data_IF_581640623574
#
_entry.id   IF_581640623574
#
_cell.length_a   1.000
_cell.length_b   1.000
_cell.length_c   1.000
_cell.angle_alpha   90.00
_cell.angle_beta   90.00
_cell.angle_gamma   90.00
#
_symmetry.space_group_name_H-M   'P 1'
#
loop_
_entity.id
_entity.type
_entity.pdbx_description
1 polymer ?
#
# COMPACT_ATOMS: atom_id res chain seq x y z
N UNK A 1 -13.25 2.33 1.05
CA UNK A 1 -13.38 4.07 0.46
C UNK A 1 -14.56 4.47 0.19
N UNK A 2 -15.79 2.89 0.31
CA UNK A 2 -17.08 3.30 -0.44
C UNK A 2 -18.14 4.14 0.49
N UNK A 3 -18.06 3.43 1.72
CA UNK A 3 -18.03 3.48 3.13
C UNK A 3 -17.64 4.68 2.98
N UNK A 4 -16.59 4.70 4.05
CA UNK A 4 -16.12 6.23 4.91
C UNK A 4 -15.76 7.41 3.74
N UNK A 5 -15.19 7.62 2.71
CA UNK A 5 -14.74 7.81 1.89
C UNK A 5 -15.12 8.65 0.95
N UNK A 6 -16.40 8.59 0.69
CA UNK A 6 -17.75 8.99 0.04
C UNK A 6 -17.65 10.44 1.05
N UNK A 7 -18.17 10.49 2.23
CA UNK A 7 -18.59 11.46 2.68
C UNK A 7 -16.84 11.93 3.28
N UNK A 8 -16.11 11.49 3.27
CA UNK A 8 -14.83 12.68 3.51
C UNK A 8 -14.53 12.18 5.26
N UNK A 9 -15.26 10.96 5.66
CA UNK A 9 -14.90 10.52 6.71
C UNK A 9 -13.53 10.14 7.61
N UNK A 10 -13.10 9.34 6.64
CA UNK A 10 -11.37 8.71 6.76
C UNK A 10 -10.89 9.05 5.75
N UNK A 11 -9.61 9.38 5.57
CA UNK A 11 -8.76 9.65 4.72
C UNK A 11 -8.21 8.33 4.91
N UNK A 12 -7.63 7.37 3.78
CA UNK A 12 -6.89 6.30 3.84
C UNK A 12 -5.76 6.64 2.91
N UNK A 13 -4.41 6.76 3.76
CA UNK A 13 -3.04 6.28 3.29
C UNK A 13 -2.43 5.18 3.22
N UNK A 14 -1.69 4.60 2.47
CA UNK A 14 -0.81 3.42 2.24
C UNK A 14 0.55 3.56 2.80
N UNK A 15 1.65 3.30 3.54
CA UNK A 15 2.56 2.93 3.58
C UNK A 15 3.38 1.68 3.53
N UNK A 16 4.23 1.43 3.02
CA UNK A 16 4.96 0.83 2.62
C UNK A 16 5.44 -0.27 3.51
N UNK A 17 5.56 -1.34 3.76
CA UNK A 17 6.20 -2.35 5.11
C UNK A 17 6.61 -3.50 4.19
N UNK A 18 7.60 -3.74 3.28
CA UNK A 18 8.01 -5.01 2.45
C UNK A 18 9.07 -5.37 3.41
N UNK A 19 8.58 -6.87 4.06
CA UNK A 19 9.34 -7.67 5.13
C UNK A 19 10.28 -8.46 3.58
N UNK A 20 11.38 -7.81 3.98
CA UNK A 20 12.21 -8.09 2.58
C UNK A 20 13.16 -9.75 2.90
N UNK A 21 13.15 -10.01 4.49
CA UNK A 21 13.82 -11.28 4.85
C UNK A 21 12.80 -12.26 4.48
N UNK A 22 11.51 -12.63 4.50
CA UNK A 22 10.16 -12.67 4.39
C UNK A 22 10.24 -13.07 2.75
N UNK A 23 10.16 -11.55 1.76
CA UNK A 23 9.74 -11.63 0.82
C UNK A 23 10.72 -10.49 0.08
N UNK A 24 11.58 -11.42 -0.46
CA UNK A 24 12.69 -10.46 -1.60
C UNK A 24 12.03 -9.32 -2.34
N UNK A 25 11.14 -10.01 -3.08
CA UNK A 25 10.78 -9.37 -4.00
C UNK A 25 9.85 -8.18 -4.17
N UNK A 26 9.20 -7.97 -2.51
CA UNK A 26 8.50 -7.17 -1.97
C UNK A 26 9.06 -5.57 -2.42
N UNK A 27 10.05 -5.48 -1.62
CA UNK A 27 10.56 -3.86 -2.37
C UNK A 27 10.54 -3.42 -3.64
N UNK A 28 10.63 -4.39 -4.14
CA UNK A 28 10.36 -4.01 -5.83
C UNK A 28 8.85 -3.78 -6.08
N UNK A 29 8.61 -4.63 -5.64
CA UNK A 29 6.77 -4.21 -5.91
C UNK A 29 6.38 -3.01 -5.19
N UNK A 30 6.80 -2.74 -4.27
CA UNK A 30 6.48 -1.25 -3.45
C UNK A 30 7.03 -0.09 -4.15
N UNK A 31 8.27 -0.53 -4.93
CA UNK A 31 8.57 0.63 -6.03
C UNK A 31 7.51 0.64 -7.12
N UNK A 32 7.26 -0.35 -7.58
CA UNK A 32 6.33 -0.17 -8.67
C UNK A 32 4.99 0.65 -8.54
N UNK A 33 4.13 0.07 -7.34
CA UNK A 33 3.27 1.22 -7.25
C UNK A 33 3.74 2.56 -6.92
N UNK A 34 5.00 3.17 -6.49
CA UNK A 34 4.99 4.11 -6.48
C UNK A 34 5.40 4.86 -7.97
N UNK A 35 6.00 3.82 -8.94
CA UNK A 35 6.34 4.60 -10.12
C UNK A 35 4.85 4.92 -10.69
N UNK A 36 3.78 3.67 -10.18
CA UNK A 36 2.45 3.78 -10.78
C UNK A 36 1.74 4.93 -10.61
N UNK A 37 1.94 5.56 -9.20
CA UNK A 37 1.65 6.92 -8.77
C UNK A 37 2.47 8.00 -9.41
N UNK A 38 3.58 7.97 -10.06
CA UNK A 38 4.01 8.88 -10.84
C UNK A 38 3.76 9.32 -12.06
N UNK A 39 3.31 8.48 -12.70
CA UNK A 39 3.22 8.20 -14.17
C UNK A 39 0.96 8.50 -14.44
N UNK A 40 0.74 8.32 -13.67
CA UNK A 40 -0.49 8.44 -13.70
C UNK A 40 -1.58 9.25 -12.44
N UNK A 41 -0.14 9.61 -11.13
CA UNK A 41 -1.05 10.08 -10.10
C UNK A 41 -2.09 9.36 -9.34
N UNK A 42 -2.66 9.32 -8.35
CA UNK A 42 -2.80 9.04 -7.39
C UNK A 42 -3.88 7.92 -7.12
N UNK A 43 -4.98 7.69 -8.37
CA UNK A 43 -6.02 7.08 -8.89
C UNK A 43 -4.69 5.78 -9.50
N UNK A 44 -3.83 5.78 -10.27
CA UNK A 44 -3.28 4.88 -10.79
C UNK A 44 -2.22 3.85 -10.10
N UNK A 45 -2.14 4.76 -8.58
CA UNK A 45 -1.28 3.88 -7.17
C UNK A 45 -2.50 2.88 -7.06
N UNK A 46 -3.39 3.37 -6.96
CA UNK A 46 -4.65 2.40 -6.36
C UNK A 46 -4.91 1.25 -7.16
N UNK A 47 -5.12 1.88 -8.75
CA UNK A 47 -5.55 0.64 -9.69
C UNK A 47 -4.75 -0.25 -9.61
N UNK A 48 -3.30 0.20 -9.83
CA UNK A 48 -1.89 -1.24 -9.91
C UNK A 48 -2.05 -1.87 -8.67
N UNK A 49 -2.05 -0.94 -7.44
CA UNK A 49 -2.53 -1.61 -6.13
C UNK A 49 -3.20 -3.09 -6.05
N UNK A 50 -4.48 -2.72 -6.71
CA UNK A 50 -5.38 -3.33 -6.45
C UNK A 50 -5.34 -4.67 -7.65
N UNK A 51 -4.69 -4.39 -8.42
CA UNK A 51 -4.38 -5.66 -9.89
C UNK A 51 -3.17 -6.37 -8.97
N UNK A 52 -2.18 -6.06 -8.43
CA UNK A 52 -0.63 -6.53 -8.24
C UNK A 52 -1.69 -8.02 -7.13
N UNK A 53 -2.55 -6.82 -5.96
CA UNK A 53 -3.11 -8.16 -5.17
C UNK A 53 -4.00 -8.88 -5.47
N UNK A 54 -4.56 -8.68 -6.66
CA UNK A 54 -5.61 -9.71 -7.53
C UNK A 54 -4.81 -10.79 -7.85
N UNK A 55 -3.83 -10.35 -8.48
CA UNK A 55 -3.07 -11.56 -9.23
C UNK A 55 -1.69 -12.57 -8.81
N UNK A 56 -1.69 -11.86 -7.35
CA UNK A 56 -0.41 -12.46 -7.03
C UNK A 56 -0.46 -14.16 -6.23
N UNK A 57 0.36 -14.81 -6.37
CA UNK A 57 0.22 -15.75 -5.55
C UNK A 57 0.56 -15.89 -4.26
N UNK A 58 1.00 -14.91 -3.59
CA UNK A 58 1.31 -14.66 -2.53
C UNK A 58 2.53 -14.76 -2.16
N UNK A 59 3.22 -15.02 -0.57
CA UNK A 59 4.30 -15.34 -0.53
C UNK A 59 5.47 -15.63 -1.29
N UNK A 60 5.94 -14.26 -1.66
CA UNK A 60 7.15 -14.28 -2.69
C UNK A 60 7.08 -14.63 -4.38
N UNK A 61 5.43 -15.37 -4.49
CA UNK A 61 5.83 -15.83 -5.76
C UNK A 61 5.30 -15.30 -7.15
N UNK A 62 5.30 -13.86 -7.26
CA UNK A 62 4.98 -13.24 -8.05
C UNK A 62 6.13 -12.95 -9.14
N UNK A 63 5.79 -13.23 -10.26
CA UNK A 63 7.31 -13.08 -11.10
C UNK A 63 7.49 -12.14 -11.34
N UNK A 64 8.21 -10.97 -11.29
CA UNK A 64 7.94 -9.69 -11.47
C UNK A 64 8.19 -9.04 -12.51
N UNK A 65 8.21 -10.11 -13.82
CA UNK A 65 7.48 -9.80 -15.40
C UNK A 65 5.73 -8.92 -15.50
N UNK A 66 4.94 -9.86 -14.33
CA UNK A 66 4.49 -9.15 -13.99
C UNK A 66 4.15 -7.74 -13.77
N UNK A 67 4.84 -7.20 -13.41
CA UNK A 67 4.73 -5.43 -13.11
C UNK A 67 4.47 -4.53 -14.12
N UNK A 68 5.38 -4.93 -15.34
CA UNK A 68 5.46 -3.86 -16.69
C UNK A 68 3.99 -4.37 -16.80
N UNK A 69 3.59 -5.56 -17.06
CA UNK A 69 2.21 -6.22 -17.59
C UNK A 69 1.00 -5.34 -16.88
N UNK A 70 1.17 -5.59 -15.59
CA UNK A 70 0.10 -4.83 -14.41
C UNK A 70 0.21 -3.17 -15.24
N UNK A 71 1.44 -2.43 -15.29
CA UNK A 71 1.65 -1.15 -15.84
C UNK A 71 0.39 -0.88 -16.93
N UNK A 72 0.38 -2.30 -17.75
CA UNK A 72 -0.12 -1.41 -19.26
C UNK A 72 -1.37 -2.03 -19.14
N UNK A 73 -2.17 -2.76 -18.50
CA UNK A 73 -3.16 -3.11 -18.12
C UNK A 73 -4.15 -2.29 -17.37
N UNK A 74 -3.44 -1.28 -16.60
CA UNK A 74 -4.11 -0.40 -15.73
C UNK A 74 -3.85 0.87 -16.77
N UNK A 75 -2.97 1.47 -17.89
CA UNK A 75 -2.96 2.56 -19.11
C UNK A 75 -2.17 2.85 -18.46
N UNK A 76 -0.68 2.70 -18.36
CA UNK A 76 0.33 3.35 -18.11
C UNK A 76 1.53 2.87 -19.51
N UNK A 77 2.11 4.23 -20.11
CA UNK A 77 2.85 3.49 -20.63
C UNK A 77 4.32 2.65 -20.12
N UNK A 78 4.56 1.66 -20.66
CA UNK A 78 5.22 0.46 -20.14
C UNK A 78 6.75 0.85 -20.45
N UNK A 79 6.95 1.70 -21.19
CA UNK A 79 8.46 2.47 -21.59
C UNK A 79 8.84 3.23 -20.42
N UNK A 80 7.96 4.31 -19.69
CA UNK A 80 8.18 5.27 -18.61
C UNK A 80 8.17 4.17 -17.74
N UNK A 81 7.63 3.67 -17.11
CA UNK A 81 7.44 2.86 -15.93
C UNK A 81 8.37 2.19 -15.85
N UNK A 82 9.05 1.03 -16.95
CA UNK A 82 9.96 0.45 -16.77
C UNK A 82 11.32 1.43 -16.57
N UNK A 83 11.80 2.58 -16.77
CA UNK A 83 12.77 3.26 -16.35
C UNK A 83 12.32 4.01 -15.29
N UNK A 84 11.45 4.27 -14.65
CA UNK A 84 10.73 4.62 -13.43
C UNK A 84 11.11 3.52 -12.70
N UNK A 85 11.04 1.97 -12.95
CA UNK A 85 11.43 1.05 -11.85
C UNK A 85 12.75 0.45 -12.06
N UNK A 86 13.65 0.75 -13.10
CA UNK A 86 14.84 0.26 -13.52
C UNK A 86 15.84 1.39 -12.35
N UNK A 87 15.21 2.30 -12.49
CA UNK A 87 16.24 3.20 -11.68
C UNK A 87 15.97 3.22 -10.35
N UNK A 88 15.37 2.94 -9.68
CA UNK A 88 15.45 2.60 -8.68
C UNK A 88 14.97 4.05 -7.50
N UNK A 89 14.16 4.85 -8.43
CA UNK A 89 14.10 6.38 -7.62
C UNK A 89 13.43 6.02 -6.53
N UNK A 90 12.42 5.12 -6.20
CA UNK A 90 11.90 5.09 -5.17
C UNK A 90 12.47 4.35 -4.10
N UNK A 91 13.42 3.65 -4.17
CA UNK A 91 13.92 3.04 -3.03
C UNK A 91 13.76 3.51 -1.96
N UNK A 92 14.52 4.81 -1.95
CA UNK A 92 14.76 5.70 -0.59
C UNK A 92 13.16 5.89 0.17
N UNK A 93 12.07 6.50 -0.71
CA UNK A 93 11.08 6.47 -0.10
C UNK A 93 10.23 5.19 0.75
N UNK A 94 10.59 4.17 -0.31
CA UNK A 94 10.01 2.68 0.46
C UNK A 94 11.19 2.23 1.82
N UNK A 95 12.11 2.56 1.81
CA UNK A 95 12.70 2.36 3.23
C UNK A 95 12.26 3.33 4.13
N UNK A 96 12.13 4.83 3.91
CA UNK A 96 11.49 6.03 4.86
C UNK A 96 10.34 5.18 5.67
N UNK A 97 9.09 4.16 4.66
CA UNK A 97 8.07 4.12 4.83
C UNK A 97 8.50 2.61 6.05
N UNK A 98 9.04 1.80 5.32
CA UNK A 98 9.25 0.84 5.92
C UNK A 98 9.73 0.87 7.49
N UNK A 99 10.79 1.66 7.46
CA UNK A 99 11.74 2.65 9.23
C UNK A 99 10.38 2.88 10.37
N UNK A 100 9.87 3.87 9.51
CA UNK A 100 8.49 4.89 10.24
C UNK A 100 7.43 3.24 11.03
N UNK A 101 7.13 2.33 9.80
CA UNK A 101 6.17 1.11 10.14
C UNK A 101 7.17 0.13 11.09
N UNK A 102 8.34 0.18 11.33
CA UNK A 102 9.32 0.02 12.58
C UNK A 102 9.48 0.62 13.80
N UNK A 103 9.40 1.84 13.69
CA UNK A 103 9.17 2.52 14.55
C UNK A 103 7.78 2.86 15.24
N UNK A 104 6.94 2.67 14.89
CA UNK A 104 5.73 2.36 14.80
C UNK A 104 5.36 1.35 15.84
N UNK A 105 6.31 0.34 16.01
CA UNK A 105 6.16 -0.97 16.45
C UNK A 105 5.19 -2.09 15.71
N UNK A 106 5.66 -1.97 14.51
CA UNK A 106 4.98 -3.24 13.18
C UNK A 106 5.43 -4.28 13.56
N UNK A 107 5.14 -5.34 13.71
CA UNK A 107 5.56 -6.41 13.51
C UNK A 107 5.87 -7.49 12.36
N UNK A 108 4.21 -7.35 12.04
CA UNK A 108 3.96 -8.08 9.80
C UNK A 108 2.68 -7.23 9.48
N UNK A 109 2.62 -7.67 8.95
CA UNK A 109 1.48 -7.26 7.41
C UNK A 109 0.10 -7.78 7.62
N UNK A 110 -1.24 -7.31 7.51
CA UNK A 110 -1.21 -5.82 7.29
C UNK A 110 -1.39 -5.45 9.00
N UNK A 111 -0.74 -3.84 9.19
CA UNK A 111 -0.49 -3.57 9.95
C UNK A 111 -1.30 -2.27 10.04
N UNK A 112 -2.42 -1.72 10.96
CA UNK A 112 -2.82 -0.89 10.46
C UNK A 112 -2.91 0.54 11.77
N UNK A 113 -2.46 1.87 11.55
CA UNK A 113 -3.04 2.88 12.31
C UNK A 113 -4.00 3.45 12.40
N UNK A 114 -4.74 3.53 13.60
CA UNK A 114 -6.42 4.73 12.87
C UNK A 114 -5.77 6.07 13.99
N UNK A 115 -6.28 6.82 13.34
CA UNK A 115 -5.49 8.07 13.86
C UNK A 115 -7.16 9.20 14.20
N UNK A 116 -7.80 9.55 15.00
CA UNK A 116 -8.82 10.50 15.31
C UNK A 116 -8.48 11.96 15.47
N UNK A 117 -9.56 12.57 14.85
CA UNK A 117 -9.46 14.43 14.77
C UNK A 117 -8.52 14.86 16.04
N UNK A 118 -8.73 14.28 17.14
CA UNK A 118 -8.27 14.55 18.66
C UNK A 118 -6.93 14.24 19.22
N UNK A 119 -6.23 13.14 18.06
CA UNK A 119 -4.75 12.65 18.06
C UNK A 119 -5.07 11.16 18.81
N UNK A 120 -5.93 10.28 19.15
CA UNK A 120 -6.32 9.14 19.31
C UNK A 120 -5.83 8.37 18.40
N UNK A 121 -5.19 7.45 19.14
CA UNK A 121 -4.49 6.31 17.62
C UNK A 121 -5.11 5.05 18.26
N UNK A 122 -5.32 3.93 17.69
CA UNK A 122 -5.80 2.97 17.97
C UNK A 122 -4.68 1.94 16.74
N UNK A 123 -3.71 0.63 16.95
CA UNK A 123 -3.26 -0.45 16.09
C UNK A 123 -4.15 -1.20 16.21
N UNK A 124 -4.60 -1.81 15.12
CA UNK A 124 -4.78 -2.55 14.55
C UNK A 124 -3.73 -3.60 14.24
N UNK A 125 -3.78 -4.96 14.91
CA UNK A 125 -2.54 -5.64 14.22
C UNK A 125 -3.49 -7.13 13.24
N UNK A 126 -2.51 -7.59 12.26
CA UNK A 126 -2.86 -8.44 11.32
C UNK A 126 -4.40 -8.15 10.52
N UNK A 127 -5.20 -9.45 9.83
CA UNK A 127 -6.04 -9.04 8.85
C UNK A 127 -7.51 -9.37 10.08
N UNK A 128 -8.32 -7.94 9.89
CA UNK A 128 -9.14 -8.30 11.02
C UNK A 128 -10.58 -8.24 10.19
N UNK A 129 -11.27 -9.09 10.93
CA UNK A 129 -12.85 -8.93 9.99
C UNK A 129 -13.16 -7.55 9.38
N UNK A 130 -14.16 -7.70 8.58
CA UNK A 130 -14.33 -6.19 8.13
C UNK A 130 -15.51 -5.30 9.25
N UNK A 131 -16.36 -6.02 9.91
CA UNK A 131 -17.19 -5.60 11.15
C UNK A 131 -16.01 -5.19 12.33
N UNK A 132 -15.28 -5.79 12.60
CA UNK A 132 -14.23 -5.45 13.95
C UNK A 132 -13.88 -4.25 13.63
N UNK A 133 -13.33 -4.10 12.20
CA UNK A 133 -12.54 -2.72 11.70
C UNK A 133 -13.64 -1.41 11.55
N UNK A 134 -14.42 -1.64 11.62
CA UNK A 134 -15.85 -0.66 11.00
C UNK A 134 -16.25 -0.31 12.40
N UNK A 135 -16.77 -1.27 13.52
CA UNK A 135 -16.99 -1.20 14.50
C UNK A 135 -15.68 0.26 15.74
N UNK A 136 -14.26 -0.50 15.32
CA UNK A 136 -13.35 0.91 15.87
C UNK A 136 -13.45 1.75 14.80
N UNK A 137 -13.76 1.90 13.58
CA UNK A 137 -13.59 3.20 12.63
C UNK A 137 -14.86 3.97 13.47
N UNK A 138 -15.87 3.55 13.36
CA UNK A 138 -17.17 4.35 13.66
C UNK A 138 -16.80 4.91 15.49
N UNK A 139 -16.36 3.78 16.14
CA UNK A 139 -16.04 4.51 17.35
C UNK A 139 -14.88 6.03 17.59
N UNK A 140 -14.12 6.05 16.86
CA UNK A 140 -13.31 7.26 16.52
C UNK A 140 -13.69 8.20 15.77
N UNK A 141 -14.59 7.95 15.28
CA UNK A 141 -15.43 8.78 14.15
C UNK A 141 -16.03 9.75 14.89
N UNK A 142 -16.74 9.34 16.55
CA UNK A 142 -17.39 10.47 17.43
C UNK A 142 -16.34 11.15 18.71
N UNK A 143 -15.15 10.87 18.13
CA UNK A 143 -13.92 11.85 19.24
C UNK A 143 -13.96 12.77 17.73
#
# INVERSE_FOLDING_TARGET
>A
MNEYGKDGKVAWVYRHFPIAELHSKARKESEALECANELGGPGKFWEYTNMLFDITPSNNNLDPAQLPIIAKNVGLDVKAFNTCLSSGKYAAKVEADYQDAVKAGGQGTPNSILISKDGTKVTVQGAQPYESLKATIDALLQK
#
